data_IF_919166934833
#
_entry.id   IF_919166934833
#
_cell.length_a   1.000
_cell.length_b   1.000
_cell.length_c   1.000
_cell.angle_alpha   90.00
_cell.angle_beta   90.00
_cell.angle_gamma   90.00
#
_symmetry.space_group_name_H-M   'P 1'
#
loop_
_entity.id
_entity.type
_entity.pdbx_description
1 polymer ?
#
# COMPACT_ATOMS: atom_id res chain seq x y z
N UNK A 1 8.43 0.14 0.12
CA UNK A 1 8.71 -0.96 -0.81
C UNK A 1 8.10 -0.84 -1.86
N UNK A 2 7.67 -0.97 -3.27
CA UNK A 2 6.94 -0.72 -4.22
C UNK A 2 7.13 -2.25 -4.85
N UNK A 3 5.86 -3.06 -5.31
CA UNK A 3 5.57 -3.83 -6.62
C UNK A 3 4.81 -3.01 -7.32
N UNK A 4 5.99 -3.11 -8.82
CA UNK A 4 4.80 -2.15 -9.77
C UNK A 4 4.58 -3.25 -10.48
N UNK A 5 2.83 -2.70 -10.84
CA UNK A 5 2.27 -3.60 -11.69
C UNK A 5 1.99 -2.65 -13.21
N UNK A 6 2.60 -3.38 -13.63
CA UNK A 6 2.72 -1.96 -15.33
C UNK A 6 2.12 -2.83 -16.63
N UNK A 7 0.93 -2.28 -17.00
CA UNK A 7 0.35 -2.64 -17.97
C UNK A 7 0.35 -1.48 -19.61
N UNK A 8 0.88 -2.53 -20.44
CA UNK A 8 0.25 -2.11 -21.97
C UNK A 8 0.50 -3.81 -22.63
N UNK A 9 -1.00 -3.35 -23.24
CA UNK A 9 -1.68 -4.87 -24.05
C UNK A 9 -0.54 -5.61 -24.92
N UNK A 10 -0.22 -7.03 -24.10
CA UNK A 10 0.49 -8.06 -25.16
C UNK A 10 0.13 -9.09 -24.17
N UNK A 11 -0.64 -10.31 -24.68
CA UNK A 11 -0.85 -11.48 -24.12
C UNK A 11 -0.50 -12.70 -24.96
N UNK A 12 0.49 -13.82 -23.98
CA UNK A 12 0.56 -15.04 -24.38
C UNK A 12 0.28 -16.06 -23.02
N UNK A 13 -0.92 -16.95 -23.43
CA UNK A 13 -1.44 -18.10 -22.56
C UNK A 13 -0.63 -19.02 -22.06
N UNK A 14 -0.25 -19.43 -21.20
CA UNK A 14 0.28 -20.77 -20.27
C UNK A 14 -0.54 -21.60 -19.82
N UNK A 15 -0.08 -23.15 -19.98
CA UNK A 15 -1.07 -24.15 -19.06
C UNK A 15 -0.53 -24.33 -17.73
N UNK A 16 -1.49 -25.14 -17.00
CA UNK A 16 -1.50 -25.44 -15.66
C UNK A 16 -0.92 -26.56 -15.58
N UNK A 17 -0.53 -26.78 -14.44
CA UNK A 17 -0.16 -28.49 -13.94
C UNK A 17 0.17 -28.62 -12.06
N UNK A 18 -0.73 -29.65 -11.14
CA UNK A 18 -0.50 -30.03 -10.45
C UNK A 18 0.48 -29.96 -9.18
N UNK A 19 -0.71 -30.15 -8.07
CA UNK A 19 -0.58 -31.18 -6.75
C UNK A 19 0.91 -30.77 -5.67
N UNK A 20 0.16 -31.02 -4.48
CA UNK A 20 0.45 -31.56 -3.20
C UNK A 20 1.25 -31.02 -2.47
N UNK A 21 0.93 -31.75 -0.73
CA UNK A 21 1.50 -31.89 0.52
C UNK A 21 1.40 -30.78 1.55
N UNK A 22 1.12 -31.28 3.18
CA UNK A 22 0.97 -30.91 4.03
C UNK A 22 1.81 -30.97 5.27
N UNK A 23 1.77 -29.83 6.11
CA UNK A 23 2.08 -29.40 7.53
C UNK A 23 1.35 -29.29 8.55
N UNK A 24 1.97 -29.56 9.96
CA UNK A 24 1.34 -29.03 11.36
C UNK A 24 1.81 -28.31 11.82
N UNK A 25 1.37 -27.51 12.73
CA UNK A 25 1.71 -26.86 13.91
C UNK A 25 1.28 -26.44 15.18
N UNK A 26 1.39 -26.81 16.41
CA UNK A 26 0.87 -26.95 17.64
C UNK A 26 0.40 -25.28 18.26
N UNK A 27 -0.07 -24.97 18.86
CA UNK A 27 -0.60 -24.23 19.72
C UNK A 27 -0.23 -23.36 21.20
N UNK A 28 0.07 -22.35 21.57
CA UNK A 28 0.88 -22.08 23.04
C UNK A 28 -0.08 -21.31 23.79
N UNK A 29 -0.37 -21.61 25.04
CA UNK A 29 -0.97 -21.42 25.86
C UNK A 29 -1.02 -19.53 26.42
N UNK A 30 -2.31 -18.59 26.45
CA UNK A 30 -1.93 -17.53 27.15
C UNK A 30 -2.29 -17.25 28.36
N UNK A 31 -1.01 -17.03 29.01
CA UNK A 31 -1.72 -17.05 30.52
C UNK A 31 -1.30 -15.17 31.04
N UNK A 32 -2.75 -15.28 32.09
CA UNK A 32 -3.28 -14.33 32.47
C UNK A 32 -2.18 -13.74 33.85
N UNK A 33 -1.35 -12.28 33.69
CA UNK A 33 -0.90 -12.23 34.98
C UNK A 33 -1.78 -10.63 35.16
N UNK A 34 -2.28 -10.71 36.28
CA UNK A 34 -2.49 -9.83 37.16
C UNK A 34 -1.91 -9.30 38.57
N UNK A 35 -1.47 -10.33 39.47
CA UNK A 35 -0.37 -10.32 40.20
C UNK A 35 0.73 -10.01 40.35
N UNK A 36 1.67 -9.74 38.99
CA UNK A 36 2.75 -9.16 39.35
C UNK A 36 2.71 -8.03 38.80
N UNK A 37 1.80 -6.90 38.82
CA UNK A 37 2.04 -5.69 39.00
C UNK A 37 1.54 -5.02 40.36
N UNK A 38 0.99 -5.67 41.19
CA UNK A 38 1.05 -5.40 42.21
C UNK A 38 2.14 -5.64 43.48
N UNK A 39 2.90 -6.51 43.14
CA UNK A 39 4.00 -6.95 43.49
C UNK A 39 5.39 -5.96 43.09
N UNK A 40 5.25 -4.85 42.14
CA UNK A 40 5.95 -4.58 41.39
C UNK A 40 5.88 -2.84 41.69
N UNK A 41 4.56 -2.77 42.54
CA UNK A 41 4.05 -1.27 43.25
C UNK A 41 4.48 -1.57 44.44
N UNK A 42 4.43 -2.59 45.23
CA UNK A 42 4.81 -2.18 46.82
C UNK A 42 6.35 -2.31 46.98
N UNK A 43 7.01 -3.11 45.82
CA UNK A 43 8.64 -2.72 45.96
C UNK A 43 9.24 -1.01 45.90
N UNK A 44 8.17 -0.66 44.60
CA UNK A 44 8.37 0.96 44.01
C UNK A 44 8.00 1.86 45.46
N UNK A 45 7.56 1.48 46.29
CA UNK A 45 7.16 2.39 47.20
C UNK A 45 7.82 2.51 48.50
N UNK A 46 9.04 0.91 48.81
CA UNK A 46 9.93 0.69 49.72
C UNK A 46 11.33 1.07 48.60
N UNK A 47 11.39 1.06 48.05
CA UNK A 47 12.59 1.71 46.94
C UNK A 47 12.66 3.58 47.17
N UNK A 48 11.15 4.13 46.70
CA UNK A 48 11.08 5.38 46.92
C UNK A 48 11.45 5.85 48.76
N UNK A 49 10.99 5.56 49.43
CA UNK A 49 11.14 5.64 50.88
C UNK A 49 13.02 5.77 51.34
N UNK A 50 14.07 5.55 50.72
CA UNK A 50 15.08 5.20 50.78
C UNK A 50 16.21 6.43 50.37
N UNK A 51 15.26 7.16 49.55
CA UNK A 51 15.95 8.36 48.21
C UNK A 51 16.11 9.42 49.23
N UNK A 52 17.30 10.19 49.35
CA UNK A 52 17.75 11.16 50.26
C UNK A 52 16.94 12.50 50.19
N UNK A 53 16.38 13.08 50.61
CA UNK A 53 15.87 14.58 50.43
C UNK A 53 15.80 14.96 49.06
N UNK A 54 17.47 15.71 48.70
CA UNK A 54 17.62 15.99 47.47
C UNK A 54 17.28 15.36 46.41
N UNK A 55 17.59 13.87 46.47
CA UNK A 55 16.31 13.45 45.42
C UNK A 55 15.23 13.00 44.81
N UNK A 56 15.03 13.44 45.89
CA UNK A 56 13.20 13.60 45.86
C UNK A 56 12.83 14.64 45.54
N UNK A 57 13.50 15.95 46.24
CA UNK A 57 12.91 17.16 45.28
C UNK A 57 13.62 17.27 43.56
N UNK A 58 14.43 16.56 43.20
CA UNK A 58 14.95 16.63 42.25
C UNK A 58 14.07 16.29 41.18
N UNK A 59 13.09 14.60 41.24
CA UNK A 59 12.50 14.42 40.66
C UNK A 59 11.00 14.94 40.87
N UNK A 60 10.66 15.60 41.97
CA UNK A 60 9.37 16.28 42.33
C UNK A 60 9.72 17.59 40.88
N UNK A 61 10.46 18.38 41.26
CA UNK A 61 11.37 19.32 39.94
C UNK A 61 10.97 19.33 38.86
N UNK A 62 10.99 18.05 38.48
CA UNK A 62 11.20 17.45 36.94
C UNK A 62 9.65 16.71 36.42
N UNK A 63 8.98 16.24 37.59
CA UNK A 63 7.37 16.13 37.65
C UNK A 63 6.78 17.37 37.00
N UNK A 64 7.36 18.45 37.82
CA UNK A 64 6.13 19.49 37.64
C UNK A 64 6.65 20.64 36.58
N UNK A 65 7.96 20.23 36.24
CA UNK A 65 8.65 21.12 34.26
C UNK A 65 8.15 20.11 33.42
N UNK A 66 7.51 18.57 33.76
CA UNK A 66 6.71 17.83 32.43
C UNK A 66 5.47 17.85 32.80
N UNK A 67 4.86 18.39 33.65
CA UNK A 67 3.44 18.80 33.44
C UNK A 67 3.21 20.16 33.01
N UNK A 68 4.11 21.30 33.46
CA UNK A 68 3.94 22.10 32.74
C UNK A 68 3.98 22.38 31.47
N UNK A 69 5.04 21.72 30.83
CA UNK A 69 5.28 21.97 29.34
C UNK A 69 4.21 20.77 28.53
N UNK A 70 3.20 19.55 29.22
CA UNK A 70 2.38 19.30 28.54
C UNK A 70 0.98 20.27 28.92
N UNK A 71 0.78 20.66 29.46
CA UNK A 71 -0.29 22.12 30.11
C UNK A 71 0.36 23.07 28.95
N UNK A 72 0.98 23.21 28.64
CA UNK A 72 1.57 24.61 27.57
C UNK A 72 1.34 23.64 25.96
N UNK A 73 1.44 22.66 26.32
CA UNK A 73 1.37 21.66 24.32
C UNK A 73 0.13 21.80 24.50
N UNK A 74 -0.78 21.94 25.34
CA UNK A 74 -2.22 21.18 25.22
C UNK A 74 -2.84 22.23 24.95
N UNK A 75 -2.75 23.65 25.59
CA UNK A 75 -3.26 24.36 25.66
C UNK A 75 -2.69 25.63 24.35
N UNK A 76 -1.46 25.65 23.40
CA UNK A 76 -0.92 25.89 22.43
C UNK A 76 -1.85 24.79 21.49
N UNK A 77 -2.23 23.70 21.64
CA UNK A 77 -2.94 23.00 20.37
C UNK A 77 -4.45 23.17 20.32
N UNK A 78 -5.02 23.60 21.68
CA UNK A 78 -6.12 24.08 21.71
C UNK A 78 -6.70 25.40 20.96
N UNK A 79 -5.39 26.52 21.14
CA UNK A 79 -5.47 27.59 20.68
C UNK A 79 -5.62 27.95 18.91
N UNK A 80 -4.81 27.07 18.66
CA UNK A 80 -4.70 26.46 16.99
C UNK A 80 -6.22 25.95 16.45
N UNK A 81 -6.54 24.72 17.16
CA UNK A 81 -7.72 24.24 16.78
C UNK A 81 -8.71 25.05 16.52
N UNK A 82 -8.69 26.19 17.48
CA UNK A 82 -10.26 27.56 17.49
C UNK A 82 -9.76 27.66 16.58
N UNK A 83 -8.56 28.45 15.54
CA UNK A 83 -8.23 29.35 14.67
C UNK A 83 -8.82 28.29 13.03
N UNK A 84 -9.20 27.13 13.17
CA UNK A 84 -9.76 26.58 11.84
C UNK A 84 -10.67 27.08 11.48
N UNK A 85 -10.11 27.74 10.43
CA UNK A 85 -11.74 28.72 9.59
C UNK A 85 -12.39 27.35 9.25
N UNK A 86 -13.73 28.41 9.21
CA UNK A 86 -14.88 27.05 8.54
C UNK A 86 -14.07 27.46 6.95
N UNK A 87 -13.60 25.81 6.96
CA UNK A 87 -13.54 25.59 5.02
C UNK A 87 -15.37 25.47 4.56
N UNK A 88 -15.48 27.07 4.14
CA UNK A 88 -16.26 27.08 3.13
C UNK A 88 -16.49 25.16 2.41
N UNK A 89 -17.38 24.35 2.85
CA UNK A 89 -17.74 23.41 2.15
C UNK A 89 -18.21 23.78 0.66
N UNK A 90 -17.75 24.23 -0.06
CA UNK A 90 -18.71 24.02 -1.45
C UNK A 90 -19.52 23.07 -2.03
N UNK A 91 -20.56 22.94 -2.59
CA UNK A 91 -21.87 21.68 -3.05
C UNK A 91 -20.43 21.22 -3.87
N UNK A 92 -20.19 20.00 -3.13
CA UNK A 92 -19.33 19.12 -4.26
C UNK A 92 -19.89 18.81 -5.60
N UNK A 93 -21.45 18.95 -5.90
CA UNK A 93 -21.61 19.04 -7.49
C UNK A 93 -21.61 20.05 -8.50
N UNK A 94 -21.11 20.70 -8.13
CA UNK A 94 -20.53 22.36 -8.64
C UNK A 94 -18.97 21.71 -9.29
N UNK A 95 -18.44 20.68 -8.95
CA UNK A 95 -17.19 20.91 -8.41
C UNK A 95 -16.60 20.42 -10.21
N UNK A 96 -17.19 19.28 -9.83
CA UNK A 96 -16.65 17.94 -10.91
C UNK A 96 -17.31 19.03 -12.14
N UNK A 97 -18.52 19.62 -12.35
CA UNK A 97 -18.74 20.18 -13.94
C UNK A 97 -17.60 21.04 -14.74
N UNK A 98 -16.57 21.57 -13.70
CA UNK A 98 -15.27 22.43 -13.88
C UNK A 98 -14.25 21.76 -14.63
N UNK A 99 -14.18 20.57 -14.52
CA UNK A 99 -12.87 19.68 -14.48
C UNK A 99 -12.48 19.69 -16.27
N UNK A 100 -11.02 19.80 -16.88
CA UNK A 100 -10.86 19.49 -17.62
C UNK A 100 -11.42 18.34 -18.80
N UNK A 101 -11.80 18.04 -19.82
CA UNK A 101 -12.24 16.54 -20.35
C UNK A 101 -11.03 15.76 -19.79
N UNK A 102 -9.96 15.78 -19.68
CA UNK A 102 -8.71 14.69 -19.67
C UNK A 102 -8.32 15.01 -17.72
N UNK A 103 -8.97 15.47 -17.16
CA UNK A 103 -9.06 15.36 -15.69
C UNK A 103 -10.74 14.58 -14.72
N UNK A 104 -11.47 14.10 -16.19
CA UNK A 104 -12.89 13.73 -15.75
C UNK A 104 -12.28 12.15 -15.53
N UNK A 105 -12.39 11.39 -14.67
CA UNK A 105 -12.28 9.68 -14.59
C UNK A 105 -13.15 9.32 -15.41
N UNK A 106 -14.33 9.57 -15.75
CA UNK A 106 -15.14 9.05 -16.35
C UNK A 106 -14.90 8.93 -17.82
N UNK A 107 -13.88 9.53 -18.25
CA UNK A 107 -13.62 9.55 -20.25
C UNK A 107 -12.55 8.48 -20.00
N UNK A 108 -11.88 7.67 -19.01
CA UNK A 108 -10.98 6.83 -18.60
C UNK A 108 -11.82 5.63 -18.54
N UNK A 109 -13.06 5.45 -18.68
CA UNK A 109 -13.95 3.98 -18.66
C UNK A 109 -14.72 3.77 -19.96
N UNK A 110 -14.72 2.56 -20.27
CA UNK A 110 -16.11 2.16 -21.30
C UNK A 110 -17.06 1.88 -20.94
N UNK A 111 -17.18 1.25 -19.31
CA UNK A 111 -17.86 0.64 -18.75
C UNK A 111 -17.99 0.86 -17.37
N UNK A 112 -19.42 1.23 -16.69
CA UNK A 112 -19.69 0.73 -15.25
C UNK A 112 -18.92 -0.17 -14.97
N UNK A 113 -17.82 -0.49 -13.22
CA UNK A 113 -17.41 -1.71 -12.89
C UNK A 113 -17.67 -2.68 -13.33
N UNK A 114 -16.95 -4.09 -13.91
CA UNK A 114 -17.03 -5.20 -14.37
C UNK A 114 -16.60 -6.43 -13.01
N UNK A 115 -17.39 -7.55 -13.71
CA UNK A 115 -16.39 -8.27 -12.73
C UNK A 115 -15.03 -8.29 -13.29
N UNK A 116 -14.46 -8.32 -14.39
CA UNK A 116 -13.44 -8.22 -14.86
C UNK A 116 -12.45 -6.55 -15.48
N UNK A 117 -11.41 -6.34 -15.02
CA UNK A 117 -11.12 -5.01 -14.74
C UNK A 117 -11.21 -4.21 -15.79
N UNK A 118 -10.85 -5.17 -17.22
CA UNK A 118 -10.29 -4.39 -18.14
C UNK A 118 -11.41 -4.15 -19.01
N UNK A 119 -12.59 -4.86 -19.12
CA UNK A 119 -14.08 -4.66 -19.67
C UNK A 119 -14.10 -3.08 -19.07
N UNK A 120 -13.94 -2.51 -17.73
CA UNK A 120 -14.05 -1.34 -17.89
C UNK A 120 -13.22 0.13 -18.44
N UNK A 121 -11.95 -0.53 -19.08
CA UNK A 121 -10.97 0.20 -19.10
C UNK A 121 -10.63 0.99 -20.56
N UNK A 122 -10.06 1.84 -20.84
CA UNK A 122 -9.88 2.05 -22.41
C UNK A 122 -8.96 1.52 -22.77
N UNK A 123 -8.40 0.65 -24.58
CA UNK A 123 -7.43 -0.29 -24.77
C UNK A 123 -6.28 1.16 -25.14
N UNK A 124 -6.97 1.91 -25.26
CA UNK A 124 -5.98 2.89 -26.17
C UNK A 124 -5.35 4.10 -24.84
N UNK A 125 -5.53 3.17 -23.59
CA UNK A 125 -4.81 4.22 -22.36
C UNK A 125 -4.10 3.61 -21.81
N UNK A 126 -2.85 4.03 -21.08
CA UNK A 126 -2.14 2.68 -20.39
C UNK A 126 -2.27 3.47 -19.34
N UNK A 127 -2.10 1.92 -17.98
CA UNK A 127 -2.59 2.15 -16.65
C UNK A 127 -1.50 1.83 -15.92
N UNK A 128 -1.11 1.79 -14.94
CA UNK A 128 -0.16 1.40 -13.76
C UNK A 128 -0.91 1.00 -12.51
N UNK A 129 -0.59 -0.06 -11.38
CA UNK A 129 -1.05 0.07 -10.41
C UNK A 129 0.00 -0.82 -9.48
N UNK A 130 -0.11 -0.89 -8.28
CA UNK A 130 1.01 -0.90 -7.14
C UNK A 130 0.12 -1.98 -6.37
N UNK A 131 0.62 -3.39 -5.04
CA UNK A 131 0.16 -3.68 -4.48
C UNK A 131 0.64 -3.35 -3.03
N UNK A 132 -0.68 -3.05 -2.29
CA UNK A 132 -0.04 -2.60 -0.71
C UNK A 132 0.40 -3.72 0.11
N UNK A 133 2.09 -3.03 1.33
CA UNK A 133 2.33 -4.63 2.06
C UNK A 133 2.92 -3.55 2.84
N UNK A 134 2.68 -2.67 3.95
CA UNK A 134 3.15 -2.51 5.00
C UNK A 134 2.48 -2.01 6.09
N UNK A 135 2.53 -0.94 6.84
CA UNK A 135 1.86 0.02 7.55
C UNK A 135 1.55 1.55 6.88
N UNK A 136 0.36 1.90 7.09
CA UNK A 136 -0.41 3.13 6.63
C UNK A 136 0.77 3.72 5.99
N UNK A 137 1.68 4.38 6.74
CA UNK A 137 2.73 5.69 6.26
C UNK A 137 3.35 4.99 5.37
N UNK A 138 3.76 3.95 5.50
CA UNK A 138 4.45 3.24 3.90
C UNK A 138 3.79 3.17 2.70
N UNK A 139 2.25 2.90 3.12
CA UNK A 139 1.14 2.85 2.07
C UNK A 139 0.74 3.93 1.26
N UNK A 140 0.72 4.71 1.90
CA UNK A 140 0.44 6.33 1.63
C UNK A 140 1.87 6.68 0.77
N UNK A 141 3.19 6.90 1.12
CA UNK A 141 4.31 7.00 0.75
C UNK A 141 4.47 6.17 -1.10
N UNK A 142 4.31 4.94 -0.90
CA UNK A 142 3.83 4.14 -1.86
C UNK A 142 2.84 4.44 -2.88
N UNK A 143 1.54 4.78 -2.57
CA UNK A 143 0.89 5.51 -3.62
C UNK A 143 0.92 6.57 -4.28
N UNK A 144 1.83 7.62 -3.28
CA UNK A 144 2.60 8.95 -3.96
C UNK A 144 3.69 8.30 -4.56
N UNK A 145 4.36 7.57 -4.88
CA UNK A 145 5.57 7.06 -5.77
C UNK A 145 5.10 6.47 -7.00
N UNK A 146 3.68 5.98 -6.55
CA UNK A 146 3.16 5.40 -7.53
C UNK A 146 2.57 6.01 -8.59
N UNK A 147 1.71 7.48 -8.24
CA UNK A 147 1.41 8.63 -8.80
C UNK A 147 2.67 9.55 -9.62
N UNK A 148 3.77 9.55 -8.97
CA UNK A 148 4.70 9.98 -9.41
C UNK A 148 5.28 9.09 -11.18
N UNK A 149 5.42 7.76 -10.76
CA UNK A 149 5.62 7.06 -11.75
C UNK A 149 4.70 7.08 -13.14
N UNK A 150 3.29 7.12 -12.49
CA UNK A 150 2.47 7.32 -13.34
C UNK A 150 2.52 8.72 -14.58
N UNK A 151 2.94 9.67 -13.80
CA UNK A 151 3.27 10.73 -14.23
C UNK A 151 4.64 10.62 -14.98
N UNK A 152 5.84 10.36 -14.77
CA UNK A 152 6.89 10.12 -15.56
C UNK A 152 6.79 9.29 -16.71
N UNK A 153 5.72 8.13 -16.83
CA UNK A 153 5.48 7.31 -17.78
C UNK A 153 4.14 7.52 -18.28
N UNK A 154 3.70 8.99 -18.59
CA UNK A 154 2.32 9.07 -18.74
C UNK A 154 1.13 7.89 -19.30
N UNK A 155 0.92 7.56 -17.87
CA UNK A 155 0.32 6.95 -17.38
C UNK A 155 -1.09 7.23 -16.55
N UNK A 156 -2.29 6.24 -16.15
CA UNK A 156 -2.94 6.85 -15.37
C UNK A 156 -2.46 5.79 -13.81
N UNK A 157 -2.55 6.50 -13.08
CA UNK A 157 -2.54 5.85 -11.67
C UNK A 157 -3.79 5.18 -11.27
N UNK A 158 -3.79 3.81 -11.12
CA UNK A 158 -5.23 3.12 -10.63
C UNK A 158 -4.51 2.91 -8.54
N UNK A 159 -5.20 3.10 -8.02
CA UNK A 159 -4.75 3.19 -6.66
C UNK A 159 -5.73 2.03 -5.87
N UNK A 160 -4.86 1.21 -5.26
CA UNK A 160 -5.52 0.58 -4.09
C UNK A 160 -6.12 0.77 -3.04
N UNK A 161 -7.31 0.45 -2.60
CA UNK A 161 -7.88 0.52 -0.85
C UNK A 161 -6.41 0.39 -0.05
N UNK A 162 -6.74 0.96 0.88
CA UNK A 162 -5.73 1.28 2.34
C UNK A 162 -6.67 -0.67 2.97
N UNK A 163 -5.20 -1.40 3.04
CA UNK A 163 -5.67 -2.76 4.12
C UNK A 163 -4.95 -2.36 5.43
N UNK A 164 -4.17 -1.27 5.29
CA UNK A 164 -3.41 -1.51 7.06
C UNK A 164 -3.47 -0.68 7.54
N UNK A 165 -4.41 0.15 7.80
CA UNK A 165 -5.29 0.97 8.76
C UNK A 165 -5.96 0.30 9.58
N UNK A 166 -5.67 0.81 10.95
CA UNK A 166 -6.54 0.29 12.15
C UNK A 166 -6.75 -0.89 12.35
N UNK A 167 -6.17 -2.13 13.19
CA UNK A 167 -6.33 -3.50 13.02
C UNK A 167 -6.97 -3.99 11.77
N UNK A 168 -6.19 -5.40 11.95
CA UNK A 168 -5.87 -6.63 10.72
C UNK A 168 -7.22 -7.30 9.97
N UNK A 169 -8.35 -6.55 10.81
CA UNK A 169 -9.87 -6.56 9.98
C UNK A 169 -10.71 -5.76 9.63
N UNK A 170 -10.26 -4.83 9.70
CA UNK A 170 -10.92 -3.96 9.46
C UNK A 170 -11.01 -3.69 7.50
N UNK A 171 -12.43 -3.28 7.52
CA UNK A 171 -12.81 -3.32 5.55
C UNK A 171 -11.83 -2.09 4.89
N UNK A 172 -11.32 -2.85 3.98
CA UNK A 172 -10.12 -1.57 2.85
C UNK A 172 -10.77 -0.57 2.73
N UNK A 173 -10.22 0.17 3.36
CA UNK A 173 -10.50 2.21 3.04
C UNK A 173 -9.87 2.72 1.36
N UNK A 174 -11.07 3.15 1.41
CA UNK A 174 -10.93 4.03 -0.60
C UNK A 174 -9.95 5.00 -0.07
N UNK A 175 -9.39 5.55 -1.02
CA UNK A 175 -8.41 6.76 -1.06
C UNK A 175 -9.10 7.83 -0.93
N UNK A 176 -10.03 7.57 -1.33
CA UNK A 176 -11.07 9.00 -1.75
C UNK A 176 -11.23 9.29 -0.24
N UNK A 177 -12.10 8.44 0.97
CA UNK A 177 -12.24 8.89 1.98
C UNK A 177 -11.11 9.23 3.10
N UNK A 178 -10.21 9.08 3.06
CA UNK A 178 -8.97 9.87 3.25
C UNK A 178 -8.57 10.99 2.81
N UNK A 179 -8.40 11.00 1.79
CA UNK A 179 -7.81 12.09 0.66
C UNK A 179 -8.82 12.67 -0.39
N UNK A 180 -8.85 14.32 -0.85
CA UNK A 180 -10.17 14.89 -1.55
C UNK A 180 -9.20 14.28 -2.79
N UNK A 181 -9.24 13.59 -3.78
CA UNK A 181 -9.20 13.04 -5.14
C UNK A 181 -9.72 13.98 -6.27
N UNK A 182 -10.54 14.59 -6.21
CA UNK A 182 -10.94 15.83 -6.70
C UNK A 182 -9.98 17.17 -6.84
N UNK A 183 -9.49 17.38 -6.17
CA UNK A 183 -8.17 17.98 -5.66
C UNK A 183 -7.02 17.78 -6.09
N UNK A 184 -6.71 16.89 -5.79
CA UNK A 184 -5.14 15.96 -6.04
C UNK A 184 -5.05 16.12 -7.65
N UNK A 185 -6.61 15.66 -8.27
CA UNK A 185 -6.36 15.28 -9.93
C UNK A 185 -6.31 16.32 -10.41
N UNK A 186 -6.69 17.67 -9.88
CA UNK A 186 -6.62 19.16 -10.54
C UNK A 186 -5.38 19.61 -10.18
N UNK A 187 -4.55 19.19 -8.93
CA UNK A 187 -3.13 19.86 -8.75
C UNK A 187 -2.26 19.41 -9.70
N UNK A 188 -2.37 17.71 -9.64
CA UNK A 188 -1.40 16.94 -10.28
C UNK A 188 -1.63 17.05 -11.62
N UNK A 189 -2.70 17.86 -12.47
CA UNK A 189 -3.30 17.98 -13.71
C UNK A 189 -3.11 16.76 -14.59
N UNK A 190 -3.07 15.81 -13.97
CA UNK A 190 -3.20 14.21 -14.02
C UNK A 190 -4.38 13.24 -13.57
N UNK A 191 -5.25 12.76 -14.59
CA UNK A 191 -6.10 11.66 -14.18
C UNK A 191 -5.38 10.81 -12.82
N UNK A 192 -6.61 10.42 -11.79
CA UNK A 192 -6.15 9.20 -11.17
C UNK A 192 -7.39 8.51 -10.45
N UNK A 193 -7.29 7.30 -10.76
CA UNK A 193 -8.65 6.48 -10.43
C UNK A 193 -8.64 5.23 -9.43
N UNK A 194 -9.29 4.96 -8.77
CA UNK A 194 -9.62 3.56 -7.36
C UNK A 194 -9.97 2.39 -8.00
N UNK A 195 -9.06 1.31 -7.39
CA UNK A 195 -10.09 -0.12 -8.02
C UNK A 195 -11.58 -0.06 -7.98
N UNK A 196 -12.25 0.21 -7.53
CA UNK A 196 -13.67 0.43 -6.77
C UNK A 196 -13.99 1.02 -8.25
N UNK A 197 -13.42 1.38 -9.12
CA UNK A 197 -14.08 1.92 -10.18
C UNK A 197 -13.97 1.64 -11.47
N UNK A 198 -13.04 0.75 -11.14
CA UNK A 198 -12.99 -0.17 -12.60
C UNK A 198 -13.22 -1.60 -12.25
N UNK A 199 -13.72 -2.03 -11.34
CA UNK A 199 -13.82 -3.85 -11.21
C UNK A 199 -14.92 -3.88 -10.04
N UNK A 200 -15.81 -4.55 -10.22
CA UNK A 200 -16.74 -5.12 -9.07
C UNK A 200 -16.34 -6.01 -8.29
N UNK A 201 -15.92 -5.36 -7.32
CA UNK A 201 -14.95 -6.60 -6.25
C UNK A 201 -16.26 -7.78 -5.64
N UNK A 202 -17.35 -7.36 -5.10
CA UNK A 202 -18.30 -8.36 -4.93
C UNK A 202 -19.07 -9.15 -5.93
N UNK A 203 -19.70 -8.74 -7.43
CA UNK A 203 -19.96 -9.77 -7.94
C UNK A 203 -18.68 -10.82 -8.17
N UNK A 204 -16.94 -10.09 -8.74
CA UNK A 204 -15.80 -10.54 -9.03
C UNK A 204 -15.98 -12.03 -7.94
N UNK A 205 -16.25 -11.85 -6.72
CA UNK A 205 -15.93 -12.37 -5.34
C UNK A 205 -16.89 -13.57 -5.36
N UNK A 206 -18.12 -13.31 -5.27
CA UNK A 206 -19.61 -14.07 -6.03
C UNK A 206 -19.11 -15.08 -7.23
N UNK A 207 -18.34 -14.87 -8.36
CA UNK A 207 -18.64 -15.63 -9.02
C UNK A 207 -17.57 -15.73 -9.19
N UNK A 208 -16.45 -15.91 -8.65
CA UNK A 208 -15.55 -16.65 -8.76
C UNK A 208 -14.29 -16.66 -9.40
N UNK A 209 -14.22 -14.98 -10.42
CA UNK A 209 -13.96 -14.55 -11.13
C UNK A 209 -12.02 -14.28 -10.83
N UNK A 210 -11.41 -14.35 -11.60
CA UNK A 210 -10.21 -13.79 -11.22
C UNK A 210 -9.17 -12.87 -12.77
N UNK A 211 -9.06 -12.06 -12.27
CA UNK A 211 -8.29 -11.50 -13.58
C UNK A 211 -6.51 -11.75 -13.25
N UNK A 212 -6.06 -12.05 -14.31
CA UNK A 212 -4.57 -12.32 -14.94
C UNK A 212 -3.84 -11.02 -15.03
N UNK A 213 -2.98 -10.34 -14.21
CA UNK A 213 -2.02 -9.47 -14.28
C UNK A 213 -1.28 -9.90 -14.42
N UNK A 214 0.28 -8.84 -15.25
CA UNK A 214 1.74 -8.82 -14.61
C UNK A 214 2.32 -8.14 -14.26
N UNK A 215 3.41 -8.34 -13.07
CA UNK A 215 3.99 -7.39 -12.51
C UNK A 215 5.27 -7.56 -12.59
N UNK A 216 5.90 -6.33 -12.18
CA UNK A 216 7.37 -6.16 -11.87
C UNK A 216 8.02 -7.03 -10.54
N UNK A 217 8.29 -7.38 -10.24
CA UNK A 217 8.99 -8.30 -8.67
C UNK A 217 10.29 -7.31 -8.53
N UNK A 218 10.20 -5.65 -7.76
CA UNK A 218 10.74 -5.30 -7.59
C UNK A 218 12.11 -5.61 -6.10
N UNK A 219 10.94 -6.56 -5.38
CA UNK A 219 10.89 -6.39 -3.76
C UNK A 219 12.14 -7.51 -3.84
N UNK A 220 12.40 -8.67 -5.21
CA UNK A 220 13.28 -9.59 -5.06
C UNK A 220 14.67 -9.22 -6.14
N UNK A 221 14.44 -8.03 -5.85
CA UNK A 221 16.01 -7.34 -6.58
C UNK A 221 16.34 -6.21 -5.34
N UNK A 222 15.53 -5.55 -4.56
CA UNK A 222 16.11 -4.93 -3.53
C UNK A 222 16.11 -5.81 -2.51
N UNK A 223 16.13 -6.94 -2.40
CA UNK A 223 15.73 -7.66 -1.06
C UNK A 223 16.94 -8.99 -1.24
N UNK A 224 18.19 -9.06 -1.68
CA UNK A 224 18.63 -10.02 -1.96
C UNK A 224 18.55 -11.45 -1.37
N UNK A 225 18.11 -11.33 -0.33
CA UNK A 225 17.52 -12.90 0.77
C UNK A 225 16.02 -13.35 0.03
N UNK A 226 15.46 -12.57 -0.65
CA UNK A 226 14.26 -12.89 -0.62
C UNK A 226 14.18 -14.00 -2.13
N UNK A 227 13.31 -15.02 -2.02
CA UNK A 227 13.35 -15.72 -2.83
C UNK A 227 11.45 -15.41 -3.81
N UNK A 228 11.36 -14.46 -3.76
CA UNK A 228 9.74 -14.35 -4.37
C UNK A 228 9.55 -12.50 -4.28
N UNK A 229 8.06 -11.94 -4.68
CA UNK A 229 7.76 -10.72 -4.51
C UNK A 229 6.77 -10.57 -2.88
N UNK A 230 7.06 -9.52 -2.71
CA UNK A 230 6.96 -9.26 -1.40
C UNK A 230 5.33 -9.39 -1.20
N UNK A 231 5.12 -10.57 -0.49
CA UNK A 231 3.48 -11.15 0.03
C UNK A 231 2.56 -9.29 0.52
N UNK A 232 1.40 -9.64 -0.22
CA UNK A 232 0.30 -8.46 -0.07
C UNK A 232 -1.13 -8.99 -0.09
N UNK A 233 -1.98 -8.89 1.14
CA UNK A 233 -3.17 -9.30 0.89
C UNK A 233 -4.32 -7.95 -0.05
N UNK A 234 -3.56 -7.42 -0.71
CA UNK A 234 -4.68 -6.40 -2.06
C UNK A 234 -4.63 -7.47 -3.58
N UNK A 235 -3.54 -8.00 -3.85
CA UNK A 235 -4.25 -9.03 -4.96
C UNK A 235 -5.48 -9.70 -4.34
N UNK A 236 -4.97 -10.03 -3.16
CA UNK A 236 -6.28 -11.48 -2.78
C UNK A 236 -7.43 -10.52 -2.56
N UNK A 237 -7.70 -9.39 -2.23
CA UNK A 237 -8.82 -8.69 -2.43
C UNK A 237 -9.31 -7.64 -3.66
N UNK A 238 -8.48 -7.72 -4.43
CA UNK A 238 -8.90 -7.42 -5.72
C UNK A 238 -9.43 -8.41 -6.46
N UNK A 239 -9.20 -9.80 -6.36
CA UNK A 239 -10.01 -11.26 -6.74
C UNK A 239 -8.77 -11.31 -7.95
N UNK A 240 -7.52 -11.09 -7.85
CA UNK A 240 -6.63 -10.57 -9.15
C UNK A 240 -5.26 -12.14 -8.92
N UNK A 241 -4.97 -12.34 -10.11
CA UNK A 241 -3.85 -13.78 -9.89
C UNK A 241 -2.93 -13.02 -10.86
N UNK A 242 -2.17 -13.13 -10.11
CA UNK A 242 -0.39 -12.09 -10.24
C UNK A 242 0.99 -12.88 -10.88
N UNK A 243 0.94 -12.46 -12.26
CA UNK A 243 2.21 -13.49 -12.55
C UNK A 243 3.27 -11.95 -12.58
N UNK A 244 4.64 -12.45 -11.47
CA UNK A 244 5.32 -11.83 -11.02
C UNK A 244 6.84 -12.06 -12.27
N UNK A 245 7.65 -11.05 -13.05
CA UNK A 245 8.78 -11.05 -13.35
C UNK A 245 9.42 -10.34 -12.47
N UNK A 246 10.43 -11.16 -12.36
CA UNK A 246 11.60 -10.51 -11.38
C UNK A 246 12.37 -9.24 -12.60
N UNK A 247 12.36 -8.36 -11.64
CA UNK A 247 13.12 -6.83 -12.80
C UNK A 247 14.52 -7.17 -12.67
N UNK A 248 15.30 -6.07 -13.48
CA UNK A 248 16.73 -6.31 -13.58
C UNK A 248 17.30 -5.39 -12.65
N UNK A 249 18.62 -5.95 -12.21
CA UNK A 249 19.32 -5.59 -11.42
C UNK A 249 19.77 -4.15 -11.28
N UNK A 250 19.50 -3.46 -12.25
CA UNK A 250 19.94 -2.05 -12.74
C UNK A 250 18.81 -1.64 -12.36
N UNK A 251 17.53 -1.70 -11.98
CA UNK A 251 16.93 -0.92 -11.48
C UNK A 251 17.20 0.04 -9.87
N UNK A 252 18.31 -1.21 -9.55
CA UNK A 252 18.72 -0.64 -8.24
C UNK A 252 19.64 0.89 -8.54
N UNK A 253 19.87 1.69 -7.44
CA UNK A 253 20.75 3.07 -7.14
C UNK A 253 22.26 2.27 -7.33
N UNK A 254 22.13 1.22 -6.94
CA UNK A 254 23.97 0.66 -7.07
C UNK A 254 23.62 -0.85 -6.86
N UNK A 255 23.66 -1.39 -8.38
CA UNK A 255 23.54 -2.28 -8.75
C UNK A 255 24.68 -3.36 -8.35
N UNK A 256 24.24 -4.66 -7.86
CA UNK A 256 25.42 -5.55 -7.00
C UNK A 256 25.59 -5.21 -5.78
N UNK A 257 25.43 -4.23 -4.82
CA UNK A 257 25.81 -4.26 -3.25
C UNK A 257 24.43 -4.34 -3.04
N UNK A 258 24.46 -5.05 -2.14
CA UNK A 258 23.64 -6.37 -1.32
C UNK A 258 22.64 -5.18 -0.48
N UNK A 259 23.91 -4.36 0.09
CA UNK A 259 23.05 -3.26 1.24
C UNK A 259 22.40 -2.50 0.60
N UNK A 260 21.71 -1.71 -0.62
CA UNK A 260 21.11 -1.00 -1.59
C UNK A 260 19.98 -1.49 -1.17
N UNK A 261 18.72 -0.74 -1.07
CA UNK A 261 17.60 -1.16 -0.90
C UNK A 261 16.68 -0.19 -1.54
N UNK A 262 17.71 0.68 -2.28
CA UNK A 262 16.91 1.93 -3.32
C UNK A 262 16.89 1.37 -4.59
N UNK A 263 15.50 1.19 -5.23
CA UNK A 263 15.08 1.50 -6.68
C UNK A 263 15.39 3.13 -7.45
N UNK A 264 15.95 2.89 -8.78
CA UNK A 264 15.18 4.89 -8.76
C UNK A 264 14.46 4.46 -9.67
N UNK A 265 13.74 5.72 -9.71
CA UNK A 265 12.63 6.32 -10.72
C UNK A 265 12.12 6.11 -11.72
N UNK A 266 13.61 6.77 -12.55
CA UNK A 266 13.98 6.79 -14.24
C UNK A 266 14.30 5.18 -14.59
N UNK A 267 14.90 4.35 -13.68
CA UNK A 267 15.48 2.52 -13.89
C UNK A 267 13.85 1.92 -13.92
N UNK A 268 12.97 2.36 -12.99
CA UNK A 268 11.71 1.64 -12.75
C UNK A 268 10.79 2.04 -14.14
N UNK A 269 10.81 3.23 -14.18
CA UNK A 269 9.83 4.02 -15.25
C UNK A 269 10.18 3.26 -16.57
N UNK A 270 11.87 2.89 -17.13
CA UNK A 270 12.29 2.12 -18.00
C UNK A 270 11.54 1.29 -18.62
N UNK A 271 11.08 0.29 -17.29
CA UNK A 271 10.19 -1.12 -17.33
C UNK A 271 8.83 -0.45 -18.00
N UNK A 272 8.52 0.20 -17.63
CA UNK A 272 7.08 0.72 -18.58
C UNK A 272 7.10 0.58 -20.44
N UNK A 273 8.15 0.88 -20.59
CA UNK A 273 8.35 0.98 -22.09
C UNK A 273 8.51 -0.10 -22.82
N UNK A 274 8.03 -0.08 -23.79
CA UNK A 274 7.85 -1.79 -24.88
C UNK A 274 9.06 -2.22 -25.17
N UNK A 275 10.20 -1.06 -25.32
CA UNK A 275 11.24 -1.53 -25.88
C UNK A 275 12.16 -2.21 -24.78
N UNK A 276 12.20 -2.03 -23.69
CA UNK A 276 12.95 -1.91 -22.32
C UNK A 276 11.96 -3.21 -21.63
N UNK A 277 11.09 -3.49 -21.92
CA UNK A 277 10.03 -4.82 -21.38
C UNK A 277 10.40 -5.76 -22.28
N UNK A 278 10.70 -5.53 -23.77
CA UNK A 278 10.70 -7.01 -24.83
C UNK A 278 12.14 -7.40 -24.28
N UNK A 279 13.53 -6.29 -24.53
CA UNK A 279 14.49 -6.85 -23.73
C UNK A 279 15.11 -7.56 -22.45
N UNK A 280 14.17 -6.94 -21.71
CA UNK A 280 14.39 -7.66 -20.50
C UNK A 280 13.48 -9.14 -20.43
N UNK A 281 11.96 -9.44 -21.30
CA UNK A 281 11.96 -10.70 -21.31
C UNK A 281 12.36 -11.20 -21.92
N UNK A 282 13.26 -10.77 -23.44
CA UNK A 282 14.36 -11.50 -23.60
C UNK A 282 15.27 -12.68 -23.30
N UNK A 283 15.40 -12.64 -21.55
CA UNK A 283 16.59 -12.86 -21.04
C UNK A 283 15.38 -13.63 -19.72
N UNK A 284 14.64 -14.47 -19.92
CA UNK A 284 14.02 -14.98 -18.84
C UNK A 284 14.89 -15.64 -17.78
N UNK A 285 16.06 -16.41 -18.27
CA UNK A 285 17.22 -16.98 -17.17
C UNK A 285 17.67 -15.92 -16.43
N UNK A 286 17.62 -14.39 -16.53
CA UNK A 286 18.04 -13.22 -15.51
C UNK A 286 16.61 -12.52 -15.02
N UNK A 287 15.61 -13.13 -15.51
CA UNK A 287 14.29 -12.12 -15.13
C UNK A 287 13.60 -13.17 -14.87
N UNK A 288 13.31 -14.42 -14.29
CA UNK A 288 12.46 -15.53 -14.32
C UNK A 288 10.70 -14.69 -13.86
N UNK A 289 9.86 -15.63 -14.35
CA UNK A 289 8.36 -15.40 -14.03
C UNK A 289 7.64 -16.01 -13.61
N UNK A 290 7.38 -16.17 -12.57
CA UNK A 290 6.82 -16.76 -11.54
C UNK A 290 5.53 -16.36 -11.84
N UNK A 291 4.48 -17.44 -12.04
CA UNK A 291 2.81 -16.99 -11.42
C UNK A 291 2.19 -17.64 -10.10
N UNK A 292 2.32 -16.75 -9.64
CA UNK A 292 1.68 -17.21 -8.28
C UNK A 292 0.69 -17.40 -8.44
N UNK A 293 0.11 -18.68 -8.28
CA UNK A 293 -1.87 -19.38 -8.38
C UNK A 293 -1.61 -18.54 -6.46
N UNK A 294 -2.39 -17.99 -6.38
CA UNK A 294 -2.90 -17.92 -5.03
C UNK A 294 -3.82 -19.32 -5.23
N UNK A 295 -3.25 -20.13 -3.71
CA UNK A 295 -3.62 -21.09 -3.61
C UNK A 295 -4.79 -21.03 -2.93
N UNK A 296 -6.37 -21.14 -3.10
CA UNK A 296 -6.86 -21.11 -2.59
C UNK A 296 -7.26 -22.23 -1.69
N UNK A 297 -7.36 -22.47 -0.49
CA UNK A 297 -7.02 -23.06 1.11
C UNK A 297 -7.64 -22.57 1.91
N UNK A 298 -9.03 -22.84 2.83
CA UNK A 298 -9.58 -22.49 3.88
C UNK A 298 -10.23 -21.63 4.25
N UNK A 299 -11.85 -21.31 3.50
CA UNK A 299 -12.46 -20.37 4.62
C UNK A 299 -12.94 -21.88 5.71
N UNK A 300 -13.12 -21.21 7.02
CA UNK A 300 -13.91 -22.33 8.11
C UNK A 300 -14.82 -23.13 7.82
N UNK A 301 -15.63 -24.10 8.28
CA UNK A 301 -16.54 -24.61 8.80
C UNK A 301 -16.33 -24.90 10.26
#
# INVERSE_FOLDING_TARGET
MLSLAIFGFEQKVLPDTMDGFAFNVSLLPVHKSSNALKERLSCLRLALSHLSIRRRCFWISLFVLMSLTITALLACGFLQWRSAVPVDVLPLDSASSRLPKHLIPENYFTAPPTVYFRDSLHNDTRYITSFLSAGFTNDVMTLGNLIYLALITSRVAILPPFTSHIRSIAAPLPFSEIFDVPRLITALNAPVLEWSQVKDLEAAARQDVQDIIGCWNVWEVDNVGADGPRGSFTPHLLNLHISYTRAPPDIKLMAGYEHDSHSTFWSLARLAFPEARAEVLARPDLNPSVLLSVRRDQTPG
#
